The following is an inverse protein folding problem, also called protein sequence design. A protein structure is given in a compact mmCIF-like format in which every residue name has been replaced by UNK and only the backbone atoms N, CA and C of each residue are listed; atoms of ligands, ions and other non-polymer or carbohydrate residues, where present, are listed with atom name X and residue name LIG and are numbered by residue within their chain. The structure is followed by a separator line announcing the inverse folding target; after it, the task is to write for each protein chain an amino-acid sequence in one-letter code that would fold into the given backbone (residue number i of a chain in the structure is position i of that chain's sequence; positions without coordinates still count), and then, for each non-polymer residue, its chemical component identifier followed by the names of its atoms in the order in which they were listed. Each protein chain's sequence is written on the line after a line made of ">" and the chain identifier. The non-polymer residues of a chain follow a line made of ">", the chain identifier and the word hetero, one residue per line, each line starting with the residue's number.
data_IF_932561692769
#
_entry.id   IF_932561692769
#
_cell.length_a   1.000
_cell.length_b   1.000
_cell.length_c   1.000
_cell.angle_alpha   90.00
_cell.angle_beta   90.00
_cell.angle_gamma   90.00
#
_symmetry.space_group_name_H-M   'P 1'
#
loop_
_entity.id
_entity.type
_entity.pdbx_description
1 polymer ?
#
# COMPACT_ATOMS: atom_id res chain seq x y z
N UNK A 1 21.87 4.45 -4.15
CA UNK A 1 20.46 3.86 -3.54
C UNK A 1 19.42 4.62 -4.53
N UNK A 2 19.22 4.46 -5.73
CA UNK A 2 18.20 4.86 -6.50
C UNK A 2 16.83 4.80 -6.14
N UNK A 3 16.25 5.83 -5.31
CA UNK A 3 14.94 5.68 -4.38
C UNK A 3 13.76 6.10 -5.84
N UNK A 4 14.36 6.79 -6.79
CA UNK A 4 13.35 7.17 -7.52
C UNK A 4 13.27 5.69 -8.86
N UNK A 5 14.34 5.13 -8.73
CA UNK A 5 14.02 3.62 -9.25
C UNK A 5 12.96 2.92 -8.66
N UNK A 6 12.83 2.70 -7.37
CA UNK A 6 12.23 1.61 -6.30
C UNK A 6 10.65 2.69 -6.56
N UNK A 7 10.52 3.92 -6.57
CA UNK A 7 8.92 4.57 -6.57
C UNK A 7 8.70 4.14 -7.85
N UNK A 8 9.23 4.01 -9.04
CA UNK A 8 8.65 3.88 -10.82
C UNK A 8 8.46 2.30 -10.09
N UNK A 9 9.24 1.33 -10.07
CA UNK A 9 8.47 0.05 -9.74
C UNK A 9 7.15 -0.02 -8.98
N UNK A 10 7.17 0.67 -7.87
CA UNK A 10 6.06 0.56 -6.75
C UNK A 10 4.65 1.28 -7.97
N UNK A 11 4.73 1.83 -8.59
CA UNK A 11 4.09 2.77 -9.25
C UNK A 11 3.59 1.46 -9.96
N UNK A 12 4.59 0.64 -10.77
CA UNK A 12 4.13 -0.51 -11.93
C UNK A 12 3.41 -1.21 -11.32
N UNK A 13 4.03 -1.68 -9.73
CA UNK A 13 2.84 -3.03 -9.29
C UNK A 13 1.53 -1.95 -8.49
N UNK A 14 1.44 -1.17 -8.54
CA UNK A 14 0.07 -0.72 -7.92
C UNK A 14 -0.73 -0.58 -9.22
N UNK A 15 -0.04 0.19 -10.50
CA UNK A 15 -1.21 -0.68 -12.01
C UNK A 15 -1.26 -1.38 -12.24
N UNK A 16 -0.29 -2.50 -12.09
CA UNK A 16 -0.87 -3.84 -12.12
C UNK A 16 -1.67 -4.45 -11.31
N UNK A 17 -1.69 -4.34 -10.21
CA UNK A 17 -2.60 -4.98 -9.39
C UNK A 17 -4.03 -4.09 -9.22
N UNK A 18 -3.92 -2.47 -9.81
CA UNK A 18 -5.42 -2.53 -10.11
C UNK A 18 -6.33 -2.65 -11.45
N UNK A 19 -4.81 -3.29 -12.27
CA UNK A 19 -5.48 -4.42 -13.38
C UNK A 19 -5.89 -5.64 -12.92
N UNK A 20 -5.88 -6.19 -11.89
CA UNK A 20 -5.66 -7.65 -11.79
C UNK A 20 -7.25 -7.33 -10.82
N UNK A 21 -7.66 -6.28 -10.29
CA UNK A 21 -8.75 -5.91 -9.52
C UNK A 21 -9.56 -5.34 -10.55
N UNK A 22 -9.28 -5.10 -11.89
CA UNK A 22 -10.73 -4.45 -12.35
C UNK A 22 -10.97 -6.04 -13.37
N UNK A 23 -9.89 -6.76 -13.47
CA UNK A 23 -10.13 -7.64 -14.73
C UNK A 23 -11.10 -8.85 -13.55
N UNK A 24 -10.84 -8.95 -11.99
CA UNK A 24 -11.59 -9.86 -11.16
C UNK A 24 -13.13 -9.21 -11.56
N UNK A 25 -13.07 -7.66 -11.44
CA UNK A 25 -14.48 -7.39 -10.83
C UNK A 25 -15.57 -7.47 -12.49
N UNK A 26 -14.76 -7.76 -14.18
CA UNK A 26 -15.37 -8.45 -15.08
C UNK A 26 -15.51 -9.47 -15.60
N UNK A 27 -14.88 -10.63 -14.68
CA UNK A 27 -14.90 -11.69 -14.63
C UNK A 27 -15.94 -12.57 -13.81
N UNK A 28 -15.87 -12.26 -12.54
CA UNK A 28 -16.81 -12.48 -11.77
C UNK A 28 -18.44 -12.13 -11.84
N UNK A 29 -18.72 -11.68 -12.42
CA UNK A 29 -20.39 -11.93 -13.12
C UNK A 29 -20.48 -12.84 -13.02
N UNK A 30 -19.57 -14.42 -13.33
CA UNK A 30 -19.86 -15.48 -13.69
C UNK A 30 -18.99 -16.49 -12.57
N UNK A 31 -19.90 -16.96 -11.27
CA UNK A 31 -19.80 -17.85 -10.90
C UNK A 31 -17.97 -17.89 -10.31
N UNK A 32 -18.64 -17.90 -8.90
CA UNK A 32 -17.18 -18.41 -8.20
C UNK A 32 -15.47 -18.69 -8.05
N UNK A 33 -14.79 -17.32 -8.24
CA UNK A 33 -13.66 -17.53 -9.23
C UNK A 33 -12.62 -16.31 -8.58
N UNK A 34 -13.48 -15.07 -8.59
CA UNK A 34 -12.47 -13.66 -8.06
C UNK A 34 -11.79 -13.15 -7.06
N UNK A 35 -11.82 -14.23 -5.85
CA UNK A 35 -10.78 -13.41 -4.54
C UNK A 35 -9.57 -13.60 -4.34
N UNK A 36 -8.84 -14.80 -5.42
CA UNK A 36 -8.08 -15.38 -5.48
C UNK A 36 -6.82 -14.06 -5.84
N UNK A 37 -7.61 -13.21 -6.97
CA UNK A 37 -7.37 -12.32 -8.13
C UNK A 37 -7.24 -10.93 -6.96
N UNK A 38 -8.01 -10.82 -6.41
CA UNK A 38 -8.05 -9.31 -5.07
C UNK A 38 -7.06 -9.73 -4.18
N UNK A 39 -6.32 -11.14 -3.93
CA UNK A 39 -5.68 -11.86 -2.84
C UNK A 39 -4.04 -11.13 -3.25
N UNK A 40 -4.00 -11.52 -4.76
CA UNK A 40 -2.86 -10.69 -5.69
C UNK A 40 -2.97 -9.52 -5.37
N UNK A 41 -3.57 -8.73 -5.84
CA UNK A 41 -3.38 -7.23 -5.85
C UNK A 41 -3.34 -6.87 -4.59
N UNK A 42 -3.62 -7.39 -3.41
CA UNK A 42 -3.44 -7.21 -2.03
C UNK A 42 -1.62 -7.24 -1.79
N UNK A 43 -1.58 -8.00 -2.10
CA UNK A 43 0.24 -8.68 -2.11
C UNK A 43 1.07 -7.41 -2.95
N UNK A 44 0.64 -7.23 -4.12
CA UNK A 44 1.08 -6.09 -4.80
C UNK A 44 1.32 -4.44 -4.28
N UNK A 45 -0.21 -4.34 -4.07
CA UNK A 45 0.10 -2.81 -3.23
C UNK A 45 0.97 -3.05 -1.99
N UNK A 46 0.84 -3.81 -1.24
CA UNK A 46 1.79 -3.88 0.07
C UNK A 46 3.34 -4.19 -0.46
N UNK A 47 3.25 -4.75 -1.40
CA UNK A 47 4.65 -4.83 -1.92
C UNK A 47 5.20 -3.07 -2.56
N UNK A 48 4.56 -2.50 -3.45
CA UNK A 48 4.47 -1.26 -3.27
C UNK A 48 5.16 -0.02 -2.57
N UNK A 49 4.00 -0.32 -1.52
CA UNK A 49 3.63 0.32 -0.23
C UNK A 49 5.50 0.14 0.50
N UNK A 50 5.59 -1.20 0.57
CA UNK A 50 6.87 -1.32 1.04
C UNK A 50 8.50 0.01 0.40
N UNK A 51 8.10 -0.95 -0.62
CA UNK A 51 9.03 0.32 -1.97
C UNK A 51 9.30 1.65 -1.68
N UNK A 52 7.60 2.05 -1.37
CA UNK A 52 7.64 3.87 -1.12
C UNK A 52 7.98 4.19 0.02
N UNK A 53 7.77 3.10 1.45
CA UNK A 53 8.48 2.91 2.78
C UNK A 53 10.23 3.49 2.44
N UNK A 54 11.01 2.68 1.59
CA UNK A 54 12.54 2.65 1.12
C UNK A 54 12.70 3.96 0.22
N UNK A 55 11.64 4.46 -0.34
CA UNK A 55 11.83 5.81 -0.82
C UNK A 55 11.82 6.71 0.01
N UNK A 56 11.31 6.62 1.09
CA UNK A 56 11.03 7.42 2.12
C UNK A 56 9.75 8.57 1.47
N UNK A 57 9.01 7.97 0.59
CA UNK A 57 7.90 8.62 0.48
C UNK A 57 6.59 8.03 0.93
N UNK A 58 6.45 8.70 1.84
CA UNK A 58 5.37 7.79 3.21
C UNK A 58 3.86 8.45 2.41
N UNK A 59 3.95 9.19 1.78
CA UNK A 59 2.84 9.93 1.27
C UNK A 59 1.75 8.96 0.24
N UNK A 60 3.11 7.98 -0.46
CA UNK A 60 2.55 6.97 -2.13
C UNK A 60 2.37 6.07 -0.94
N UNK A 61 3.34 5.84 0.49
CA UNK A 61 3.03 4.34 0.67
C UNK A 61 2.06 3.93 1.37
N UNK A 62 1.18 5.15 2.26
CA UNK A 62 0.10 5.29 2.89
C UNK A 62 -0.76 5.16 1.90
N UNK A 63 -1.01 5.87 0.53
CA UNK A 63 -1.81 5.66 -0.35
C UNK A 63 -1.94 3.90 -0.71
N UNK A 64 -1.05 3.86 -1.12
CA UNK A 64 -0.91 1.73 -1.39
C UNK A 64 -1.08 1.14 -0.89
N UNK A 65 -0.94 1.54 1.02
CA UNK A 65 -1.80 0.28 2.19
C UNK A 65 -3.26 0.60 2.20
N UNK A 66 -3.48 1.83 1.59
CA UNK A 66 -5.07 2.06 1.57
C UNK A 66 -5.68 1.13 0.78
N UNK A 67 -4.98 1.19 -0.68
CA UNK A 67 -5.71 0.29 -1.48
C UNK A 67 -5.76 -1.08 -1.25
N UNK A 68 -4.85 -1.71 -1.01
CA UNK A 68 -4.57 -2.96 0.00
C UNK A 68 -6.00 -3.11 0.98
N UNK A 69 -5.77 -2.21 1.89
CA UNK A 69 -6.83 -2.24 2.93
C UNK A 69 -8.23 -2.30 2.65
N UNK A 70 -8.43 -1.28 1.31
CA UNK A 70 -9.79 -1.54 1.03
C UNK A 70 -10.39 -3.06 0.33
N UNK A 71 -9.18 -3.66 -0.66
CA UNK A 71 -9.51 -4.92 -1.26
C UNK A 71 -9.36 -5.92 0.11
N UNK A 72 -9.23 -6.08 0.87
CA UNK A 72 -8.57 -6.62 2.44
C UNK A 72 -10.25 -7.00 2.34
N UNK A 73 -11.27 -5.96 2.63
CA UNK A 73 -12.55 -5.66 2.91
C UNK A 73 -13.42 -6.27 2.24
N UNK A 74 -13.35 -5.76 0.88
CA UNK A 74 -13.59 -7.18 -0.02
C UNK A 74 -13.87 -8.27 -0.40
N UNK A 75 -12.69 -8.81 0.78
CA UNK A 75 -12.32 -10.20 0.91
C UNK A 75 -12.80 -10.76 2.30
N UNK A 76 -13.60 -9.77 2.86
CA UNK A 76 -14.16 -9.60 4.33
C UNK A 76 -12.58 -10.24 5.04
N UNK A 77 -11.57 -10.06 4.69
CA UNK A 77 -10.59 -10.17 5.74
C UNK A 77 -10.38 -8.84 6.74
N UNK A 78 -11.03 -8.72 7.23
CA UNK A 78 -11.33 -7.58 8.62
C UNK A 78 -9.94 -7.41 9.42
N UNK A 79 -9.53 -7.92 9.67
CA UNK A 79 -8.26 -8.22 10.56
C UNK A 79 -7.07 -7.18 9.80
N UNK A 80 -6.95 -8.09 8.65
CA UNK A 80 -5.77 -7.82 7.71
C UNK A 80 -6.40 -6.07 7.14
N UNK A 81 -7.14 -5.97 6.54
CA UNK A 81 -7.83 -4.70 6.63
C UNK A 81 -7.58 -3.68 7.47
N UNK A 82 -7.37 -3.46 8.85
CA UNK A 82 -7.40 -2.55 9.73
C UNK A 82 -6.23 -2.83 9.78
N UNK A 83 -5.01 -3.94 10.16
CA UNK A 83 -3.74 -3.77 10.25
C UNK A 83 -3.13 -2.65 9.06
N UNK A 84 -3.51 -3.48 7.85
CA UNK A 84 -3.13 -2.11 6.79
C UNK A 84 -3.63 -0.81 6.54
N UNK A 85 -4.87 -0.48 7.20
CA UNK A 85 -5.06 1.00 7.96
C UNK A 85 -4.21 1.89 8.67
N UNK A 86 -3.83 0.96 9.41
CA UNK A 86 -2.87 0.91 10.71
C UNK A 86 -1.39 1.55 9.87
N UNK A 87 -1.20 0.45 9.15
CA UNK A 87 -0.11 1.05 9.08
C UNK A 87 0.05 2.06 7.89
N UNK A 88 -1.32 2.53 6.86
CA UNK A 88 -1.22 3.80 5.73
C UNK A 88 -1.53 5.33 6.85
N UNK A 89 -2.18 4.63 7.99
CA UNK A 89 -2.16 6.01 9.20
C UNK A 89 -0.50 6.27 9.65
N UNK A 90 0.10 5.35 10.15
CA UNK A 90 1.66 5.64 10.73
C UNK A 90 2.21 5.68 9.56
N UNK A 91 2.06 6.17 8.03
CA UNK A 91 2.90 6.24 6.69
C UNK A 91 3.04 7.77 6.89
N UNK A 92 0.99 7.93 6.85
CA UNK A 92 0.41 8.97 6.66
C UNK A 92 1.52 10.29 7.87
N UNK A 93 1.20 10.10 8.92
CA UNK A 93 1.65 10.82 10.11
C UNK A 93 3.55 11.01 10.19
N UNK A 94 3.93 9.83 9.54
CA UNK A 94 5.42 10.28 9.27
C UNK A 94 5.71 10.99 7.92
N UNK A 95 4.92 10.75 6.92
CA UNK A 95 5.20 12.34 5.76
C UNK A 95 4.63 13.27 6.46
N UNK A 96 4.35 13.85 7.39
CA UNK A 96 3.71 14.89 8.03
C UNK A 96 5.60 15.74 8.54
N UNK A 97 5.60 16.82 7.29
CA UNK A 97 6.72 17.83 8.07
C UNK A 97 7.07 17.90 9.73
N UNK A 98 6.18 18.09 10.09
CA UNK A 98 5.67 18.53 11.61
C UNK A 98 6.41 17.33 12.63
N UNK A 99 6.17 16.07 12.07
CA UNK A 99 6.54 14.61 12.76
C UNK A 99 8.14 14.74 12.34
N UNK A 100 8.65 15.07 11.37
CA UNK A 100 9.41 14.42 10.51
C UNK A 100 10.88 15.42 11.23
N UNK A 101 10.59 16.57 11.44
CA UNK A 101 11.38 17.27 12.31
C UNK A 101 12.02 16.83 13.72
N UNK A 102 10.67 16.22 14.41
CA UNK A 102 10.65 15.84 15.78
C UNK A 102 11.50 14.52 15.73
N UNK A 103 11.26 13.77 15.17
CA UNK A 103 12.30 12.81 14.45
C UNK A 103 13.56 12.53 14.63
N UNK A 104 13.60 13.53 13.78
CA UNK A 104 15.16 13.95 13.65
C UNK A 104 16.08 14.69 14.75
N UNK A 105 15.10 15.40 15.28
CA UNK A 105 15.51 16.22 17.07
C UNK A 105 15.84 15.44 17.90
N UNK A 106 15.72 14.23 18.16
CA UNK A 106 15.56 13.11 18.78
C UNK A 106 16.59 12.07 18.52
N UNK A 107 16.66 11.65 17.14
CA UNK A 107 17.86 11.08 16.97
C UNK A 107 19.17 12.21 16.94
N UNK A 108 19.17 13.32 16.87
CA UNK A 108 20.25 14.17 17.21
C UNK A 108 20.65 14.48 18.61
N UNK A 109 19.48 13.75 19.40
CA UNK A 109 20.05 14.05 20.86
C UNK A 109 19.98 12.73 21.46
N UNK A 110 20.92 11.34 20.92
CA UNK A 110 21.38 10.44 21.30
C UNK A 110 22.56 10.41 20.38
#
# INVERSE_FOLDING_TARGET
>A
MDSAGKEREAVQLMAEAEKRVKASHSFLRGLFGGNTRIEEACEMYTRAANMFKMAKNWNAAGNAFCQAAKLHMQLQSKHDSATSFVDAGNAYKKADPQERGREREVERSM
#
